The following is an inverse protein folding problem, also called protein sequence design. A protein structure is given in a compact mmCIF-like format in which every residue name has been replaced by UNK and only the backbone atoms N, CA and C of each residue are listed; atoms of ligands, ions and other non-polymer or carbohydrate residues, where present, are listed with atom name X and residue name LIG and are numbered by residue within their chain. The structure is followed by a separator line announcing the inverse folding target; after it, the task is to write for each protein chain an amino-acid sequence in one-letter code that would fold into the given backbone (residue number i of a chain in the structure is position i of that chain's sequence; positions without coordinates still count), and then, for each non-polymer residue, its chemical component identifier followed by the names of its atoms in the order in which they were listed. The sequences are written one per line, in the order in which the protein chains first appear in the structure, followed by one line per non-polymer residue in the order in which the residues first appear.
data_IF_567582961794
#
_entry.id   IF_567582961794
#
_cell.length_a   1.000
_cell.length_b   1.000
_cell.length_c   1.000
_cell.angle_alpha   90.00
_cell.angle_beta   90.00
_cell.angle_gamma   90.00
#
_symmetry.space_group_name_H-M   'P 1'
#
loop_
_entity.id
_entity.type
_entity.pdbx_description
1 polymer ?
#
# COMPACT_ATOMS: atom_id res chain seq x y z
N UNK A 1 16.52 -12.76 -8.31
CA UNK A 1 16.77 -10.97 -9.60
C UNK A 1 18.08 -11.32 -10.63
N UNK A 2 18.91 -11.59 -10.75
CA UNK A 2 20.00 -11.83 -11.53
C UNK A 2 19.60 -13.13 -12.51
N UNK A 3 19.41 -14.37 -11.82
CA UNK A 3 18.90 -15.39 -12.70
C UNK A 3 18.07 -15.18 -12.93
N UNK A 4 16.88 -14.58 -13.01
CA UNK A 4 15.61 -13.79 -13.81
C UNK A 4 16.33 -13.27 -14.77
N UNK A 5 16.87 -12.36 -14.74
CA UNK A 5 17.63 -10.91 -15.33
C UNK A 5 18.07 -11.38 -16.75
N UNK A 6 18.79 -13.23 -17.05
CA UNK A 6 19.41 -14.02 -17.99
C UNK A 6 18.38 -14.87 -17.80
N UNK A 7 17.39 -15.71 -17.76
CA UNK A 7 17.08 -16.84 -17.63
C UNK A 7 15.49 -16.54 -18.40
N UNK A 8 14.90 -15.40 -18.32
CA UNK A 8 13.90 -14.71 -18.76
C UNK A 8 14.27 -13.45 -19.32
N UNK A 9 15.02 -12.90 -20.16
CA UNK A 9 15.32 -12.04 -20.68
C UNK A 9 14.36 -12.07 -21.97
N UNK A 10 14.08 -12.84 -22.76
CA UNK A 10 13.10 -12.53 -23.95
C UNK A 10 11.77 -12.37 -23.30
N UNK A 11 10.97 -13.06 -22.36
CA UNK A 11 9.89 -12.71 -22.04
C UNK A 11 9.52 -11.34 -21.38
N UNK A 12 10.48 -10.76 -20.88
CA UNK A 12 10.58 -9.60 -20.24
C UNK A 12 10.96 -8.36 -21.16
N UNK A 13 11.77 -8.50 -22.10
CA UNK A 13 11.36 -7.59 -23.40
C UNK A 13 10.34 -7.49 -23.92
N UNK A 14 10.02 -8.82 -24.13
CA UNK A 14 8.13 -8.64 -25.05
C UNK A 14 7.20 -7.81 -23.99
N UNK A 15 7.39 -8.20 -22.63
CA UNK A 15 6.58 -7.29 -21.67
C UNK A 15 6.87 -5.77 -21.70
N UNK A 16 8.42 -5.65 -21.71
CA UNK A 16 8.54 -4.16 -22.12
C UNK A 16 8.50 -3.60 -23.32
N UNK A 17 8.44 -3.95 -24.70
CA UNK A 17 7.93 -3.90 -25.35
C UNK A 17 6.43 -3.44 -25.62
N UNK A 18 5.66 -4.33 -25.59
CA UNK A 18 4.21 -4.32 -25.55
C UNK A 18 3.80 -3.18 -24.21
N UNK A 19 4.12 -2.48 -23.50
CA UNK A 19 4.39 -1.52 -22.59
C UNK A 19 3.97 0.17 -23.10
N UNK A 20 4.82 -0.13 -24.14
CA UNK A 20 4.34 1.22 -25.44
C UNK A 20 5.64 2.64 -24.36
N UNK A 21 6.40 2.21 -23.51
CA UNK A 21 7.23 3.27 -22.47
C UNK A 21 8.06 4.26 -23.94
N UNK A 22 8.00 5.31 -23.60
CA UNK A 22 8.61 6.14 -24.75
C UNK A 22 9.99 6.37 -24.03
N UNK A 23 10.00 6.60 -22.98
CA UNK A 23 11.77 6.52 -22.32
C UNK A 23 12.54 5.57 -21.92
N UNK A 24 13.63 5.82 -22.34
CA UNK A 24 14.54 4.58 -22.45
C UNK A 24 14.79 4.19 -21.13
N UNK A 25 14.75 5.24 -19.88
CA UNK A 25 14.91 5.08 -18.32
C UNK A 25 13.65 4.23 -18.02
N UNK A 26 12.64 5.08 -18.32
CA UNK A 26 11.36 4.03 -17.96
C UNK A 26 11.24 2.63 -17.96
N UNK A 27 11.61 1.86 -19.91
CA UNK A 27 12.14 0.78 -19.97
C UNK A 27 12.91 -0.06 -18.68
N UNK A 28 13.86 0.93 -18.89
CA UNK A 28 15.32 0.23 -17.89
C UNK A 28 14.38 -0.43 -16.49
N UNK A 29 13.46 0.91 -16.15
CA UNK A 29 13.19 1.05 -14.60
C UNK A 29 12.04 -0.70 -14.78
N UNK A 30 11.01 -0.83 -15.60
CA UNK A 30 10.20 -1.56 -16.18
C UNK A 30 10.87 -2.90 -16.08
N UNK A 31 11.71 -3.53 -16.64
CA UNK A 31 12.47 -4.63 -16.52
C UNK A 31 13.31 -4.79 -15.46
N UNK A 32 13.82 -3.83 -14.70
CA UNK A 32 14.01 -4.27 -12.91
C UNK A 32 12.58 -4.66 -12.37
N UNK A 33 12.01 -3.70 -12.74
CA UNK A 33 10.25 -4.48 -11.47
C UNK A 33 10.20 -5.77 -12.18
N UNK A 34 10.20 -6.02 -13.22
CA UNK A 34 9.92 -7.68 -14.28
C UNK A 34 10.35 -8.49 -13.21
N UNK A 35 11.91 -8.26 -13.55
CA UNK A 35 12.67 -9.31 -12.84
C UNK A 35 12.39 -9.34 -10.80
N UNK A 36 12.09 -8.26 -10.83
CA UNK A 36 11.62 -8.62 -9.03
C UNK A 36 10.51 -9.35 -9.10
N UNK A 37 9.29 -8.68 -9.71
CA UNK A 37 8.29 -9.49 -9.89
C UNK A 37 8.57 -11.15 -10.57
N UNK A 38 9.17 -11.28 -10.94
CA UNK A 38 9.37 -12.72 -11.63
C UNK A 38 10.38 -13.49 -10.63
N UNK A 39 11.04 -12.68 -9.87
CA UNK A 39 12.09 -13.58 -9.03
C UNK A 39 11.33 -13.74 -7.74
N UNK A 40 10.24 -13.17 -7.14
CA UNK A 40 9.29 -13.44 -5.77
C UNK A 40 8.13 -14.27 -6.43
N UNK A 41 7.88 -14.50 -7.42
CA UNK A 41 6.90 -15.32 -8.51
C UNK A 41 7.87 -16.88 -8.24
N UNK A 42 9.12 -16.93 -8.69
CA UNK A 42 9.92 -17.80 -8.48
C UNK A 42 9.70 -18.36 -6.81
N UNK A 43 10.25 -17.25 -5.71
CA UNK A 43 10.21 -17.71 -4.29
C UNK A 43 9.10 -18.07 -3.75
N UNK A 44 7.54 -18.15 -4.44
CA UNK A 44 5.96 -17.88 -4.00
C UNK A 44 5.64 -18.13 -5.29
N UNK A 45 6.00 -19.61 -5.65
CA UNK A 45 4.51 -20.00 -6.28
C UNK A 45 3.48 -19.82 -6.61
N UNK A 46 2.38 -19.59 -7.63
CA UNK A 46 1.18 -19.12 -7.35
C UNK A 46 -0.08 -19.60 -6.44
N UNK A 47 -0.11 -21.43 -7.40
CA UNK A 47 -0.72 -22.00 -6.82
C UNK A 47 -0.13 -22.20 -5.17
N UNK A 48 0.89 -22.22 -4.79
CA UNK A 48 1.37 -22.79 -3.41
C UNK A 48 1.01 -21.99 -2.60
N UNK A 49 1.35 -20.74 -2.75
CA UNK A 49 1.25 -19.13 -2.36
C UNK A 49 -0.20 -19.24 -1.95
N UNK A 50 -0.88 -18.71 -3.13
CA UNK A 50 -2.48 -18.80 -2.75
C UNK A 50 -2.87 -19.53 -1.98
N UNK A 51 -3.06 -21.02 -2.30
CA UNK A 51 -3.63 -21.74 -1.02
C UNK A 51 -3.10 -21.88 0.01
N UNK A 52 -1.96 -21.43 0.68
CA UNK A 52 -1.29 -21.27 1.52
C UNK A 52 -2.04 -20.17 2.32
N UNK A 53 -2.45 -18.69 1.48
CA UNK A 53 -3.13 -17.52 1.91
C UNK A 53 -4.02 -17.95 2.23
N UNK A 54 -4.53 -18.89 1.66
CA UNK A 54 -6.57 -19.05 2.14
C UNK A 54 -6.41 -19.55 3.49
N UNK A 55 -5.62 -21.09 3.88
CA UNK A 55 -5.06 -21.85 4.56
C UNK A 55 -4.77 -20.85 5.93
N UNK A 56 -4.00 -19.93 6.14
CA UNK A 56 -3.46 -18.95 7.08
C UNK A 56 -4.12 -17.29 6.93
N UNK A 57 -5.35 -17.38 6.54
CA UNK A 57 -6.30 -16.11 6.33
C UNK A 57 -5.47 -14.66 5.99
N UNK A 58 -4.21 -15.44 5.24
CA UNK A 58 -3.66 -14.13 4.87
C UNK A 58 -2.53 -13.25 5.85
N UNK A 59 -2.27 -14.42 7.11
CA UNK A 59 -1.55 -14.11 8.27
C UNK A 59 0.41 -14.28 7.69
N UNK A 60 0.36 -12.71 7.42
CA UNK A 60 1.82 -12.11 6.96
C UNK A 60 2.61 -13.04 7.66
N UNK A 61 2.72 -13.08 8.67
CA UNK A 61 4.11 -14.15 9.44
C UNK A 61 4.02 -15.19 9.47
N UNK A 62 3.13 -16.23 8.95
CA UNK A 62 3.20 -17.25 8.88
C UNK A 62 3.74 -17.51 7.39
N UNK A 63 2.95 -16.77 6.04
CA UNK A 63 3.58 -16.82 4.78
C UNK A 63 4.83 -16.68 4.84
N UNK A 64 5.43 -15.62 5.69
CA UNK A 64 6.77 -15.55 4.84
C UNK A 64 7.53 -16.33 5.71
N UNK A 65 7.40 -17.05 7.07
CA UNK A 65 7.86 -18.63 7.55
C UNK A 65 7.69 -19.74 6.38
N UNK A 66 6.68 -19.95 6.40
CA UNK A 66 6.56 -20.58 5.01
C UNK A 66 7.30 -20.71 3.92
N UNK A 67 7.79 -19.90 3.03
CA UNK A 67 7.97 -19.59 2.19
C UNK A 67 9.85 -18.58 2.02
N UNK A 68 10.00 -18.69 3.49
CA UNK A 68 11.16 -17.46 3.53
C UNK A 68 11.85 -16.40 2.93
N UNK A 69 10.95 -15.78 3.10
CA UNK A 69 10.68 -14.77 2.52
C UNK A 69 10.49 -13.82 3.52
N UNK A 70 11.08 -11.93 3.02
CA UNK A 70 10.86 -10.88 4.15
C UNK A 70 9.14 -10.57 4.30
N UNK A 71 8.99 -10.39 5.17
CA UNK A 71 7.59 -9.58 5.37
C UNK A 71 6.82 -8.36 4.18
N UNK A 72 7.55 -7.93 3.54
CA UNK A 72 7.44 -7.03 2.34
C UNK A 72 7.48 -7.65 0.99
N UNK A 73 8.30 -8.61 1.02
CA UNK A 73 8.08 -9.67 -0.20
C UNK A 73 6.69 -10.69 -0.22
N UNK A 74 6.23 -10.76 0.68
CA UNK A 74 4.88 -11.60 1.05
C UNK A 74 3.66 -10.79 1.02
N UNK A 75 3.96 -9.03 1.37
CA UNK A 75 2.49 -8.14 0.97
C UNK A 75 2.54 -8.25 -0.43
N UNK A 76 3.86 -8.24 -1.10
CA UNK A 76 4.25 -7.85 -2.63
C UNK A 76 3.41 -8.99 -3.45
N UNK A 77 3.35 -10.17 -3.04
CA UNK A 77 2.63 -11.28 -3.59
C UNK A 77 1.51 -11.67 -3.27
N UNK A 78 0.86 -11.22 -2.43
CA UNK A 78 -0.60 -10.89 -1.85
C UNK A 78 -0.71 -9.85 -3.12
N UNK A 79 -0.30 -9.08 -3.12
CA UNK A 79 -1.04 -8.03 -4.16
C UNK A 79 -1.13 -8.59 -5.65
N UNK A 80 -0.89 -9.21 -5.83
CA UNK A 80 -0.43 -9.74 -7.37
C UNK A 80 -1.02 -11.17 -7.86
N UNK A 81 -1.94 -11.55 -6.85
CA UNK A 81 -2.87 -12.57 -7.01
C UNK A 81 -3.84 -12.18 -7.69
N UNK A 82 -3.81 -12.44 -9.17
CA UNK A 82 -5.08 -11.80 -10.04
C UNK A 82 -4.96 -12.39 -11.39
N UNK A 83 -4.51 -13.91 -11.69
CA UNK A 83 -4.58 -14.72 -12.16
C UNK A 83 -6.03 -15.22 -12.69
N UNK A 84 -6.72 -15.24 -13.95
CA UNK A 84 -7.31 -15.22 -14.30
C UNK A 84 -8.22 -16.69 -13.87
N UNK A 85 -9.34 -17.23 -13.80
CA UNK A 85 -9.92 -18.50 -13.03
C UNK A 85 -9.45 -18.84 -11.56
N UNK A 86 -7.81 -18.08 -11.33
CA UNK A 86 -7.81 -18.46 -10.15
C UNK A 86 -7.18 -17.06 -9.44
N UNK A 87 -7.88 -16.17 -9.04
CA UNK A 87 -7.82 -15.12 -8.25
C UNK A 87 -7.64 -15.53 -6.52
N UNK A 88 -6.52 -14.81 -5.83
CA UNK A 88 -6.66 -14.26 -4.48
C UNK A 88 -7.32 -13.22 -4.42
N UNK A 89 -7.12 -13.05 -2.65
CA UNK A 89 -7.95 -11.92 -2.43
C UNK A 89 -7.40 -10.21 -2.96
N UNK A 90 -8.26 -9.40 -3.48
CA UNK A 90 -8.12 -8.59 -3.92
C UNK A 90 -7.16 -7.34 -2.80
N UNK A 91 -5.79 -7.38 -2.99
CA UNK A 91 -5.37 -6.09 -2.20
C UNK A 91 -4.59 -5.35 -2.97
N UNK A 92 -5.11 -4.10 -2.20
CA UNK A 92 -3.88 -2.87 -2.04
C UNK A 92 -2.81 -3.02 -1.56
N UNK A 93 -1.49 -2.31 -2.08
CA UNK A 93 -0.37 -2.99 -1.34
C UNK A 93 0.57 -1.39 -1.28
N UNK A 94 0.86 -0.64 -0.50
CA UNK A 94 1.91 0.26 -0.72
C UNK A 94 3.17 0.29 0.02
N UNK A 95 4.15 1.43 0.10
CA UNK A 95 5.34 1.70 0.87
C UNK A 95 5.37 2.88 1.27
N UNK A 96 5.60 3.44 2.87
CA UNK A 96 5.86 4.89 2.99
C UNK A 96 6.89 4.58 3.81
N UNK A 97 7.44 5.73 2.71
CA UNK A 97 8.46 6.74 3.71
C UNK A 97 8.21 7.13 4.95
N UNK A 98 9.01 7.86 6.25
CA UNK A 98 9.01 8.84 7.09
C UNK A 98 8.50 9.97 6.87
N UNK A 99 8.72 10.41 5.66
CA UNK A 99 7.90 11.47 5.13
C UNK A 99 6.90 11.42 4.51
N UNK A 100 6.02 10.56 4.58
CA UNK A 100 5.03 9.83 3.86
C UNK A 100 5.20 9.73 2.30
N UNK A 101 6.42 9.69 1.23
CA UNK A 101 6.38 9.80 0.18
C UNK A 101 5.67 7.57 -0.19
N UNK A 102 5.35 7.85 -0.90
CA UNK A 102 5.05 6.41 -0.94
C UNK A 102 5.91 6.10 -2.24
N UNK A 103 6.73 4.75 -1.65
CA UNK A 103 7.85 4.56 -2.91
C UNK A 103 7.47 3.53 -3.68
N UNK A 104 6.26 2.64 -3.39
CA UNK A 104 5.79 1.72 -4.12
C UNK A 104 4.18 1.69 -4.33
N UNK A 105 3.99 1.21 -5.06
CA UNK A 105 2.38 1.33 -5.21
C UNK A 105 1.75 -0.13 -6.44
N UNK A 106 1.06 -0.96 -5.93
CA UNK A 106 0.09 -2.00 -6.50
C UNK A 106 -1.24 -1.82 -6.05
N UNK A 107 -2.21 -2.25 -6.58
CA UNK A 107 -3.66 -2.03 -6.20
C UNK A 107 -4.44 -3.22 -7.40
N UNK A 108 -4.60 -4.02 -6.85
CA UNK A 108 -6.00 -4.95 -7.32
C UNK A 108 -7.13 -4.50 -6.71
N UNK A 109 -7.41 -3.07 -5.90
CA UNK A 109 -8.62 -3.11 -5.21
C UNK A 109 -8.92 -1.62 -6.07
N UNK A 110 -10.18 -0.97 -6.10
CA UNK A 110 -10.62 0.50 -6.44
C UNK A 110 -9.75 1.54 -5.60
N UNK A 111 -9.28 1.11 -4.75
CA UNK A 111 -8.65 1.83 -4.55
C UNK A 111 -7.06 2.85 -4.95
N UNK A 112 -7.57 4.29 -4.77
CA UNK A 112 -6.96 5.12 -5.69
C UNK A 112 -5.58 6.07 -4.74
N UNK A 113 -4.62 5.70 -5.08
CA UNK A 113 -3.38 6.51 -4.06
C UNK A 113 -2.89 7.70 -4.86
N UNK A 114 -2.89 8.72 -4.22
CA UNK A 114 -2.63 9.98 -5.25
C UNK A 114 -1.37 9.55 -4.90
N UNK A 115 -1.17 9.84 -6.68
CA UNK A 115 0.49 9.89 -6.93
C UNK A 115 1.47 10.99 -6.99
N UNK A 116 1.05 11.47 -6.31
CA UNK A 116 2.13 12.89 -5.82
C UNK A 116 1.23 13.46 -4.49
N UNK A 117 1.97 13.84 -3.41
CA UNK A 117 1.50 14.47 -2.44
C UNK A 117 1.08 13.08 -1.30
N UNK A 118 1.27 14.30 0.07
CA UNK A 118 1.13 13.55 1.35
C UNK A 118 -0.23 12.99 1.38
N UNK A 119 -0.54 11.92 1.54
CA UNK A 119 -1.57 10.81 1.88
C UNK A 119 -2.27 11.56 3.40
N UNK A 120 -3.12 11.00 3.68
CA UNK A 120 -3.98 11.16 4.59
C UNK A 120 -3.58 11.50 5.84
N UNK A 121 -3.01 12.13 7.07
CA UNK A 121 -2.78 12.01 8.25
C UNK A 121 -3.21 10.95 9.33
N UNK A 122 -4.64 10.68 8.99
CA UNK A 122 -5.37 9.51 9.35
C UNK A 122 -5.31 8.24 9.08
N UNK A 123 -4.39 7.95 8.08
CA UNK A 123 -4.10 6.54 7.58
C UNK A 123 -2.97 5.91 8.54
N UNK A 124 -3.89 4.73 8.95
CA UNK A 124 -2.52 4.46 10.30
C UNK A 124 -1.37 3.54 9.52
N UNK A 125 -1.22 3.60 8.67
CA UNK A 125 0.82 3.46 8.19
C UNK A 125 1.31 4.68 8.18
N UNK A 126 1.15 5.87 8.91
CA UNK A 126 2.20 6.88 9.60
C UNK A 126 2.46 6.86 10.68
N UNK A 127 1.39 6.42 11.36
CA UNK A 127 1.27 5.81 12.53
C UNK A 127 2.68 4.73 12.79
N UNK A 128 2.48 3.21 11.72
CA UNK A 128 3.06 2.16 11.46
C UNK A 128 4.63 2.61 11.12
N UNK A 129 5.05 3.50 10.11
CA UNK A 129 6.63 4.18 10.31
C UNK A 129 7.13 4.72 10.89
N UNK A 130 6.72 5.42 12.25
CA UNK A 130 6.88 5.91 13.26
C UNK A 130 7.54 4.87 14.26
N UNK A 131 6.53 3.42 14.45
CA UNK A 131 6.52 2.61 15.45
C UNK A 131 6.94 1.14 14.70
N UNK A 132 8.34 0.72 14.55
CA UNK A 132 8.88 -0.08 14.06
C UNK A 132 7.98 -1.46 14.18
N UNK A 133 8.53 -2.19 13.72
CA UNK A 133 7.94 -4.22 14.12
C UNK A 133 7.15 -4.10 14.83
N UNK A 134 5.77 -3.33 15.16
CA UNK A 134 4.47 -3.03 15.40
C UNK A 134 3.43 -3.33 13.91
N UNK A 135 2.69 -4.43 14.31
CA UNK A 135 1.52 -4.38 13.31
C UNK A 135 0.45 -3.45 13.49
N UNK A 136 -0.28 -2.59 12.80
CA UNK A 136 -1.25 -1.78 13.74
C UNK A 136 -2.44 -2.51 12.66
N UNK A 137 -3.72 -2.19 12.97
CA UNK A 137 -4.45 -2.16 11.82
C UNK A 137 -5.73 -1.13 11.76
N UNK A 138 -6.48 -0.94 10.46
CA UNK A 138 -7.31 0.41 10.39
C UNK A 138 -8.54 -0.25 9.71
N UNK A 139 -10.18 0.09 10.25
CA UNK A 139 -11.02 0.07 9.07
C UNK A 139 -11.36 1.38 9.04
N UNK A 140 -10.75 1.73 8.04
CA UNK A 140 -10.96 3.26 6.95
C UNK A 140 -11.81 3.18 6.12
N UNK A 141 -12.55 4.48 6.11
CA UNK A 141 -13.83 4.93 4.98
C UNK A 141 -13.39 6.20 3.95
N UNK A 142 -13.03 5.68 2.58
CA UNK A 142 -12.80 6.67 1.51
C UNK A 142 -13.82 7.77 1.45
N UNK A 143 -13.74 8.97 0.79
CA UNK A 143 -14.98 9.85 1.12
C UNK A 143 -15.80 9.57 -0.07
N UNK A 144 -15.66 8.42 -1.06
CA UNK A 144 -16.76 7.62 -1.80
C UNK A 144 -17.63 6.70 -0.77
N UNK A 145 -17.38 6.27 0.36
CA UNK A 145 -17.97 5.48 1.20
C UNK A 145 -17.77 3.88 0.87
N UNK A 146 -16.50 4.00 0.32
CA UNK A 146 -16.01 2.56 0.45
C UNK A 146 -15.25 2.32 1.71
N UNK A 147 -15.57 1.36 1.96
CA UNK A 147 -14.80 0.64 2.94
C UNK A 147 -13.45 -0.53 3.03
N UNK A 148 -12.70 0.01 3.53
CA UNK A 148 -10.96 -1.00 4.01
C UNK A 148 -10.58 -1.81 4.95
N UNK A 149 -10.79 -2.30 5.26
CA UNK A 149 -9.56 -3.15 6.46
C UNK A 149 -8.51 -3.40 5.54
N UNK A 150 -7.06 -2.61 7.02
CA UNK A 150 -6.18 -2.72 6.24
C UNK A 150 -5.07 -3.08 7.59
N UNK A 151 -4.06 -3.59 7.22
CA UNK A 151 -2.68 -3.52 8.53
C UNK A 151 -1.44 -2.85 7.87
N UNK A 152 -0.72 -2.64 8.41
CA UNK A 152 0.24 -1.68 8.51
C UNK A 152 1.32 -1.94 9.16
N UNK A 153 2.94 -2.36 8.48
CA UNK A 153 3.92 -2.72 9.44
C UNK A 153 5.37 -1.77 9.48
N UNK A 154 6.15 -0.71 10.29
CA UNK A 154 6.78 -0.63 10.11
C UNK A 154 8.47 -1.22 10.15
N UNK A 155 9.30 -1.59 9.18
CA UNK A 155 10.20 -1.90 8.67
C UNK A 155 11.68 -1.42 8.94
N UNK A 156 12.58 -1.97 9.33
CA UNK A 156 14.06 -1.13 9.61
C UNK A 156 15.04 -2.01 8.57
N UNK A 157 15.36 -1.98 7.81
CA UNK A 157 16.41 -2.16 6.66
C UNK A 157 18.13 -1.66 7.06
N UNK A 158 18.44 -2.39 7.94
CA UNK A 158 19.83 -2.20 8.23
C UNK A 158 20.75 -1.85 6.82
N UNK A 159 22.11 -0.88 7.61
CA UNK A 159 22.29 0.12 6.47
C UNK A 159 23.90 -0.42 6.39
N UNK A 160 24.38 -1.03 6.81
CA UNK A 160 25.64 -2.13 6.70
C UNK A 160 26.54 -1.87 7.71
N UNK A 161 26.40 -0.62 8.30
CA UNK A 161 27.38 -0.29 9.42
C UNK A 161 26.80 0.67 10.57
N UNK A 162 27.34 0.95 11.24
CA UNK A 162 26.85 1.87 12.24
C UNK A 162 26.99 3.35 12.10
N UNK A 163 27.68 3.92 11.42
CA UNK A 163 28.02 5.01 10.78
C UNK A 163 26.75 5.60 9.79
N UNK A 164 25.96 4.79 8.89
CA UNK A 164 24.80 4.87 8.41
C UNK A 164 23.72 4.68 9.08
N UNK A 165 22.71 5.66 8.71
CA UNK A 165 21.42 5.37 9.09
C UNK A 165 20.56 4.19 8.55
N UNK A 166 20.08 3.56 8.97
CA UNK A 166 19.03 2.63 8.15
C UNK A 166 17.66 3.23 7.73
N UNK A 167 17.44 2.44 6.87
CA UNK A 167 16.23 3.20 5.53
C UNK A 167 15.02 2.15 6.73
N UNK A 168 14.12 3.55 6.79
CA UNK A 168 12.62 3.10 7.89
C UNK A 168 12.02 3.66 6.46
N UNK A 169 10.44 2.94 6.66
CA UNK A 169 9.49 2.87 5.96
C UNK A 169 8.04 1.65 6.64
N UNK A 170 7.37 1.65 6.19
CA UNK A 170 6.14 1.08 6.47
C UNK A 170 5.38 0.05 5.11
N UNK A 171 5.30 -1.21 5.03
CA UNK A 171 4.71 -1.54 4.36
C UNK A 171 2.74 -1.51 4.86
N UNK A 172 1.79 -1.26 4.16
CA UNK A 172 0.26 -1.24 4.29
C UNK A 172 -0.22 -2.19 2.93
N UNK A 173 -1.16 -3.08 3.61
CA UNK A 173 -1.95 -3.75 2.74
C UNK A 173 -3.37 -4.04 3.25
N UNK A 174 -4.35 -3.96 2.28
CA UNK A 174 -5.26 -4.04 2.82
C UNK A 174 -6.72 -4.51 2.09
N UNK A 175 -7.65 -4.67 2.06
CA UNK A 175 -8.66 -5.18 1.27
C UNK A 175 -10.37 -4.14 1.34
N UNK A 176 -11.14 -4.21 0.62
CA UNK A 176 -12.39 -4.14 0.83
C UNK A 176 -12.70 -4.83 2.03
N UNK A 177 -13.95 -4.31 2.70
CA UNK A 177 -14.30 -4.58 3.99
C UNK A 177 -15.24 -6.13 3.73
N UNK A 178 -16.01 -6.13 2.64
CA UNK A 178 -16.49 -7.28 2.02
C UNK A 178 -15.38 -8.83 2.22
N UNK A 179 -14.33 -8.76 2.10
CA UNK A 179 -13.27 -9.28 2.50
C UNK A 179 -12.89 -9.84 3.68
N UNK A 180 -13.24 -9.06 4.52
CA UNK A 180 -12.67 -8.83 5.90
C UNK A 180 -12.44 -10.56 6.25
N UNK A 181 -13.41 -11.48 6.60
CA UNK A 181 -13.57 -12.51 6.76
C UNK A 181 -12.44 -13.18 6.40
N UNK A 182 -12.03 -13.15 5.41
CA UNK A 182 -10.69 -13.74 4.71
C UNK A 182 -9.53 -12.93 5.32
N UNK A 183 -9.32 -12.21 5.81
CA UNK A 183 -7.75 -11.54 6.47
C UNK A 183 -7.75 -11.44 8.04
N UNK A 184 -7.27 -12.49 8.50
CA UNK A 184 -6.81 -12.47 10.12
C UNK A 184 -6.57 -11.06 10.99
N UNK A 185 -6.46 -9.94 10.18
CA UNK A 185 -6.11 -8.51 10.66
C UNK A 185 -7.12 -7.72 10.78
N UNK A 186 -8.43 -8.45 10.39
CA UNK A 186 -9.95 -7.83 10.55
C UNK A 186 -10.26 -8.65 11.82
N UNK A 187 -9.49 -9.44 12.53
CA UNK A 187 -10.42 -9.67 13.85
C UNK A 187 -10.23 -8.72 14.69
N UNK A 188 -9.02 -8.23 14.24
CA UNK A 188 -8.85 -7.41 15.68
C UNK A 188 -9.84 -6.05 15.20
N UNK A 189 -10.27 -6.14 14.69
CA UNK A 189 -11.48 -4.58 14.09
C UNK A 189 -12.89 -5.27 14.29
N UNK A 190 -14.24 -4.41 13.92
CA UNK A 190 -15.01 -4.54 14.34
C UNK A 190 -15.62 -3.78 12.90
N UNK A 191 -16.15 -4.62 11.54
CA UNK A 191 -16.23 -4.89 10.31
C UNK A 191 -18.00 -4.79 10.55
N UNK A 192 -18.36 -3.23 9.71
CA UNK A 192 -19.45 -2.75 10.10
C UNK A 192 -19.77 -1.81 11.20
N UNK A 193 -18.65 -1.88 12.11
CA UNK A 193 -18.65 -0.72 12.72
C UNK A 193 -18.07 0.78 12.14
N UNK A 194 -17.77 1.63 13.61
CA UNK A 194 -17.43 2.51 13.07
C UNK A 194 -16.33 2.77 12.14
N UNK A 195 -15.77 3.31 10.99
CA UNK A 195 -14.79 2.91 10.37
C UNK A 195 -13.96 4.46 10.40
N UNK A 196 -12.79 5.03 10.76
CA UNK A 196 -11.55 5.89 10.10
C UNK A 196 -12.36 6.75 8.69
N UNK A 197 -12.87 8.06 8.99
CA UNK A 197 -12.98 8.87 7.86
C UNK A 197 -11.39 9.29 7.08
N UNK A 198 -11.16 9.23 6.26
CA UNK A 198 -9.77 8.73 5.48
C UNK A 198 -10.06 10.01 4.39
N UNK A 199 -8.86 10.12 3.26
CA UNK A 199 -9.13 10.61 2.09
C UNK A 199 -7.85 10.22 1.35
N UNK A 200 -7.84 10.55 0.21
CA UNK A 200 -6.34 10.51 -1.13
C UNK A 200 -5.23 11.49 -0.28
N UNK A 201 -5.86 12.58 -0.15
CA UNK A 201 -4.75 13.61 0.37
C UNK A 201 -5.25 14.92 0.62
N UNK A 202 -5.00 15.81 1.25
CA UNK A 202 -5.64 16.73 1.50
C UNK A 202 -6.00 17.65 0.60
N UNK A 203 -5.35 17.71 -0.27
CA UNK A 203 -5.42 18.69 -1.83
C UNK A 203 -6.52 18.18 -2.71
N UNK A 204 -7.24 17.03 -2.47
CA UNK A 204 -8.23 16.67 -3.26
C UNK A 204 -9.38 15.68 -2.84
N UNK A 205 -9.49 15.82 -1.11
CA UNK A 205 -10.15 15.24 -0.31
C UNK A 205 -11.30 16.25 0.11
N UNK A 206 -12.66 15.66 -0.36
CA UNK A 206 -13.81 16.42 -0.17
C UNK A 206 -14.61 16.79 1.52
N UNK A 207 -13.79 16.13 2.35
CA UNK A 207 -14.49 16.26 3.57
C UNK A 207 -13.74 17.53 4.22
N UNK A 208 -15.31 18.20 4.66
CA UNK A 208 -15.23 19.61 4.86
C UNK A 208 -15.20 19.60 6.36
N UNK A 209 -15.58 18.44 7.19
CA UNK A 209 -14.64 18.67 8.84
C UNK A 209 -14.14 17.66 9.31
N UNK A 210 -12.86 18.10 8.64
CA UNK A 210 -11.75 17.28 8.99
C UNK A 210 -10.61 17.96 9.64
N UNK A 211 -10.41 17.87 11.21
CA UNK A 211 -9.76 18.52 11.99
C UNK A 211 -8.60 18.65 11.58
N UNK A 212 -7.94 17.08 10.89
CA UNK A 212 -6.58 16.84 10.36
C UNK A 212 -5.89 17.61 8.98
N UNK A 213 -6.99 18.47 8.77
CA UNK A 213 -6.34 19.18 7.80
C UNK A 213 -5.78 19.73 7.61
N UNK A 214 -4.60 19.29 6.93
CA UNK A 214 -3.36 20.62 6.49
C UNK A 214 -3.35 21.39 5.27
N UNK A 215 -4.25 21.19 3.81
CA UNK A 215 -3.89 22.07 2.86
C UNK A 215 -6.13 21.97 2.43
N UNK A 216 -6.44 22.91 2.19
CA UNK A 216 -7.47 23.15 1.06
C UNK A 216 -7.38 22.71 0.05
N UNK A 217 -8.62 21.74 -0.41
CA UNK A 217 -8.62 21.43 -1.66
C UNK A 217 -8.39 22.31 -2.77
N UNK A 218 -7.57 20.94 -4.00
CA UNK A 218 -6.79 22.02 -4.94
C UNK A 218 -7.66 22.56 -5.66
N UNK A 219 -8.23 24.35 -6.26
CA UNK A 219 -9.38 24.89 -7.23
C UNK A 219 -10.89 24.88 -6.55
N UNK A 220 -10.68 24.91 -5.05
CA UNK A 220 -12.11 25.32 -4.30
C UNK A 220 -12.08 26.70 -4.04
N UNK A 221 -12.98 27.45 -3.63
CA UNK A 221 -13.23 28.99 -3.02
C UNK A 221 -12.85 28.61 -1.42
N UNK A 222 -12.21 29.38 -1.04
CA UNK A 222 -11.43 29.96 0.08
C UNK A 222 -12.44 30.72 0.94
N UNK A 223 -12.78 30.50 2.40
CA UNK A 223 -13.90 31.61 3.21
C UNK A 223 -12.77 31.46 4.40
N UNK A 224 -12.87 32.51 4.93
CA UNK A 224 -12.08 33.15 5.80
C UNK A 224 -12.84 34.11 6.97
N UNK A 225 -12.83 33.76 7.81
CA UNK A 225 -13.76 34.36 8.98
C UNK A 225 -12.96 35.09 10.47
N UNK A 226 -12.53 36.06 10.24
CA UNK A 226 -11.49 36.77 10.84
C UNK A 226 -12.24 36.38 12.57
N UNK A 227 -13.13 37.15 12.87
CA UNK A 227 -13.89 36.63 13.99
C UNK A 227 -14.33 35.39 14.56
N UNK A 228 -14.12 34.33 13.77
CA UNK A 228 -14.18 32.68 14.03
C UNK A 228 -12.72 31.94 14.40
N UNK A 229 -12.30 31.49 15.64
CA UNK A 229 -11.13 30.64 15.54
C UNK A 229 -11.56 29.26 15.94
N UNK A 230 -11.65 28.34 14.69
CA UNK A 230 -11.47 27.27 13.90
C UNK A 230 -10.65 26.14 14.14
N UNK A 231 -10.31 25.09 14.42
CA UNK A 231 -9.02 23.85 14.52
C UNK A 231 -8.51 24.34 12.95
N UNK A 232 -9.37 24.58 11.87
CA UNK A 232 -8.95 24.29 10.67
C UNK A 232 -8.92 25.75 10.25
N UNK A 233 -8.06 27.12 9.67
CA UNK A 233 -8.57 28.17 10.02
C UNK A 233 -9.23 28.64 8.90
N UNK A 234 -10.11 27.96 7.78
CA UNK A 234 -10.43 28.41 6.37
C UNK A 234 -11.93 27.38 6.29
N UNK A 235 -12.86 27.78 5.70
CA UNK A 235 -13.75 26.24 5.03
C UNK A 235 -13.66 26.78 3.80
N UNK A 236 -14.06 26.01 2.67
CA UNK A 236 -14.34 25.78 1.29
C UNK A 236 -15.06 24.79 0.68
N UNK A 237 -15.58 25.14 -0.58
CA UNK A 237 -16.65 24.57 -1.08
C UNK A 237 -16.23 24.93 -2.77
#
# INVERSE_FOLDING_TARGET
HRLVRYEFANEMRFVVDQAGLASPAARELLSIGLANYAAGALLMPYGAFRQSARDFRHDIDRLRQRFAVSFEQACHRLSTLQRPGEAGLPFFFCRVDMAGNITKRHSATRLQFAALGGACPLWIVHEAVAIPDRILVQLAEMPDGTRYVSMAKGLVKPSGSYARPPRRYAVALGCEESYAADFVYADDLRPGGLAMPIGASCRICPRADCDQRAFPPAGSAIAIDPDRRSVVPYAFS
#
